data_IF_400918002155
#
_entry.id   IF_400918002155
#
_cell.length_a   1.000
_cell.length_b   1.000
_cell.length_c   1.000
_cell.angle_alpha   90.00
_cell.angle_beta   90.00
_cell.angle_gamma   90.00
#
_symmetry.space_group_name_H-M   'P 1'
#
loop_
_entity.id
_entity.type
_entity.pdbx_description
1 polymer ?
#
# COMPACT_ATOMS: atom_id res chain seq x y z
N UNK A 1 13.47 33.53 -26.34
CA UNK A 1 13.04 32.56 -27.23
C UNK A 1 11.67 32.40 -26.67
N UNK A 2 10.47 33.23 -26.29
CA UNK A 2 9.20 33.32 -26.96
C UNK A 2 9.19 32.32 -28.17
N UNK A 3 8.02 31.76 -27.77
CA UNK A 3 7.02 31.28 -28.54
C UNK A 3 5.66 31.31 -27.81
N UNK A 4 4.98 32.37 -28.34
CA UNK A 4 3.32 32.32 -28.13
C UNK A 4 2.92 31.68 -28.69
N UNK A 5 1.31 30.74 -28.35
CA UNK A 5 0.20 30.71 -29.03
C UNK A 5 -1.32 30.80 -27.85
N UNK A 6 -1.71 32.00 -28.23
CA UNK A 6 -3.01 32.24 -27.19
C UNK A 6 -4.01 31.95 -28.68
N UNK A 7 -4.86 31.09 -28.12
CA UNK A 7 -6.81 31.82 -28.14
C UNK A 7 -7.48 31.16 -27.21
N UNK A 8 -8.51 31.33 -26.67
CA UNK A 8 -9.62 30.97 -26.06
C UNK A 8 -10.97 30.51 -26.93
N UNK A 9 -11.54 29.55 -25.99
CA UNK A 9 -13.04 29.79 -25.91
C UNK A 9 -13.67 29.42 -24.89
N UNK A 10 -14.20 30.17 -24.21
CA UNK A 10 -15.57 29.86 -23.30
C UNK A 10 -16.97 29.21 -24.12
N UNK A 11 -17.15 28.23 -23.06
CA UNK A 11 -18.39 27.70 -23.18
C UNK A 11 -19.18 27.95 -21.47
N UNK A 12 -20.30 28.73 -21.34
CA UNK A 12 -21.17 28.82 -19.67
C UNK A 12 -21.58 27.68 -19.55
N UNK A 13 -21.86 26.93 -18.58
CA UNK A 13 -23.64 26.63 -18.11
C UNK A 13 -24.13 25.90 -18.92
N UNK A 14 -24.48 24.14 -18.15
CA UNK A 14 -25.87 23.92 -17.94
C UNK A 14 -26.09 22.89 -16.85
N UNK A 15 -26.40 23.73 -15.92
CA UNK A 15 -27.59 22.99 -14.70
C UNK A 15 -27.68 21.04 -14.23
N UNK A 16 -27.56 21.73 -12.98
CA UNK A 16 -27.81 20.00 -12.49
C UNK A 16 -29.16 18.89 -12.56
N UNK A 17 -28.92 18.20 -13.22
CA UNK A 17 -29.89 16.77 -12.27
C UNK A 17 -29.29 16.05 -11.31
N UNK A 18 -30.16 16.57 -10.12
CA UNK A 18 -30.26 15.66 -8.87
C UNK A 18 -30.67 13.75 -9.61
N UNK A 19 -29.44 13.15 -9.55
CA UNK A 19 -29.64 11.80 -10.02
C UNK A 19 -30.31 11.13 -8.32
N UNK A 20 -31.52 10.93 -8.15
CA UNK A 20 -32.11 10.47 -7.32
C UNK A 20 -31.70 8.62 -6.40
N UNK A 21 -30.60 8.76 -5.40
CA UNK A 21 -30.04 7.62 -5.09
C UNK A 21 -31.31 6.81 -4.56
N UNK A 22 -31.53 5.42 -5.53
CA UNK A 22 -32.14 4.38 -5.14
C UNK A 22 -32.26 3.66 -4.18
N UNK A 23 -32.26 3.93 -2.49
CA UNK A 23 -31.98 2.76 -1.78
C UNK A 23 -33.19 1.57 -2.02
N UNK A 24 -31.89 0.73 -2.53
CA UNK A 24 -32.64 -1.00 -2.44
C UNK A 24 -31.85 -1.59 -1.35
N UNK A 25 -32.70 -2.05 -0.05
CA UNK A 25 -33.01 -2.73 1.36
C UNK A 25 -32.76 -3.77 0.74
N UNK A 26 -31.32 -4.87 1.09
CA UNK A 26 -31.33 -6.37 1.50
C UNK A 26 -31.96 -6.55 3.12
N UNK A 27 -31.67 -7.94 3.53
CA UNK A 27 -32.17 -8.02 4.82
C UNK A 27 -31.69 -8.18 5.92
N UNK A 28 -30.31 -7.91 5.90
CA UNK A 28 -29.06 -7.92 6.57
C UNK A 28 -28.61 -6.67 7.17
N UNK A 29 -29.53 -5.13 7.06
CA UNK A 29 -28.90 -4.42 8.26
C UNK A 29 -27.52 -3.30 8.19
N UNK A 30 -26.52 -3.68 6.98
CA UNK A 30 -25.04 -2.97 7.06
C UNK A 30 -25.46 -1.84 6.32
N UNK A 31 -25.19 -0.81 6.38
CA UNK A 31 -25.35 0.39 5.69
C UNK A 31 -23.65 0.64 5.10
N UNK A 32 -23.73 -0.11 3.76
CA UNK A 32 -22.57 0.30 2.67
C UNK A 32 -22.98 1.63 2.23
N UNK A 33 -22.22 3.07 2.78
CA UNK A 33 -22.15 4.16 1.77
C UNK A 33 -21.28 3.96 1.10
N UNK A 34 -22.05 3.28 -0.19
CA UNK A 34 -21.01 2.93 -1.94
C UNK A 34 -21.25 4.69 -2.48
N UNK A 35 -20.96 5.52 -1.79
CA UNK A 35 -19.56 6.53 -2.89
C UNK A 35 -18.91 5.77 -3.91
N UNK A 36 -19.40 6.73 -5.33
CA UNK A 36 -18.76 6.21 -6.58
C UNK A 36 -17.06 6.27 -6.52
N UNK A 37 -16.33 5.73 -5.80
CA UNK A 37 -15.04 5.09 -6.67
C UNK A 37 -15.01 3.54 -6.76
N UNK A 38 -14.76 4.09 -8.44
CA UNK A 38 -15.04 3.02 -9.70
C UNK A 38 -14.10 1.91 -9.18
N UNK A 39 -14.99 0.61 -9.07
CA UNK A 39 -14.47 -0.65 -8.66
C UNK A 39 -13.19 -0.92 -8.55
N UNK A 40 -12.09 -0.90 -7.39
CA UNK A 40 -10.80 -1.14 -7.94
C UNK A 40 -10.50 -2.77 -7.69
N UNK A 41 -9.47 -2.53 -8.86
CA UNK A 41 -9.57 -4.16 -8.89
C UNK A 41 -7.64 -4.58 -8.43
N UNK A 42 -7.42 -5.27 -8.34
CA UNK A 42 -6.39 -5.30 -8.26
C UNK A 42 -5.18 -4.99 -9.77
N UNK A 43 -5.75 -5.44 -10.86
CA UNK A 43 -5.28 -5.18 -12.13
C UNK A 43 -4.88 -3.72 -12.31
N UNK A 44 -6.19 -2.59 -11.96
CA UNK A 44 -5.96 -0.94 -11.79
C UNK A 44 -5.09 -0.83 -10.82
N UNK A 45 -4.94 -1.20 -9.30
CA UNK A 45 -4.16 -1.24 -8.61
C UNK A 45 -2.57 -1.05 -8.81
N UNK A 46 -1.94 -1.91 -9.40
CA UNK A 46 -1.15 -2.62 -9.80
C UNK A 46 -0.33 -1.87 -10.96
N UNK A 47 -1.20 -1.26 -11.67
CA UNK A 47 -1.38 -0.49 -12.59
C UNK A 47 -0.69 0.57 -12.53
N UNK A 48 -0.94 1.68 -11.31
CA UNK A 48 -1.28 2.24 -10.54
C UNK A 48 0.57 2.21 -10.00
N UNK A 49 0.84 1.09 -9.08
CA UNK A 49 1.87 1.36 -8.35
C UNK A 49 3.07 1.19 -9.73
N UNK A 50 2.84 0.71 -10.79
CA UNK A 50 3.83 0.52 -11.71
C UNK A 50 3.90 1.77 -12.53
N UNK A 51 2.67 2.62 -12.73
CA UNK A 51 3.01 3.91 -13.26
C UNK A 51 3.97 4.80 -12.30
N UNK A 52 3.33 4.90 -11.05
CA UNK A 52 3.82 5.88 -9.93
C UNK A 52 5.55 5.56 -9.36
N UNK A 53 6.07 4.49 -9.54
CA UNK A 53 7.55 3.87 -9.70
C UNK A 53 7.79 4.46 -10.65
N UNK A 54 7.33 4.02 -11.79
CA UNK A 54 8.49 4.80 -12.97
C UNK A 54 8.33 6.19 -13.75
N UNK A 55 7.33 6.89 -13.20
CA UNK A 55 7.07 8.30 -13.26
C UNK A 55 7.30 9.72 -12.52
N UNK A 56 8.09 9.25 -10.96
CA UNK A 56 9.00 9.43 -9.70
C UNK A 56 9.90 10.42 -10.55
N UNK A 57 10.20 11.53 -11.60
CA UNK A 57 11.63 11.94 -10.86
C UNK A 57 11.87 12.73 -9.63
N UNK A 58 12.00 12.58 -8.39
CA UNK A 58 12.04 13.18 -7.50
C UNK A 58 11.35 12.40 -6.24
N UNK A 59 10.39 11.41 -6.46
CA UNK A 59 10.04 10.15 -5.85
C UNK A 59 8.23 10.46 -5.61
N UNK A 60 6.99 9.66 -5.27
CA UNK A 60 6.27 9.73 -5.72
C UNK A 60 5.59 10.58 -4.36
N UNK A 61 4.46 11.91 -4.79
CA UNK A 61 3.88 12.52 -3.38
C UNK A 61 2.78 11.53 -2.92
N UNK A 62 3.56 11.54 -1.36
CA UNK A 62 2.61 10.57 -0.64
C UNK A 62 1.05 10.67 -0.36
N UNK A 63 0.57 11.80 -0.97
CA UNK A 63 -0.57 12.21 -1.01
C UNK A 63 -1.39 11.67 -2.08
N UNK A 64 -0.30 11.83 -3.38
CA UNK A 64 -1.28 10.67 -4.47
C UNK A 64 -1.41 9.60 -4.29
N UNK A 65 -0.58 8.96 -3.81
CA UNK A 65 -0.61 7.44 -3.33
C UNK A 65 -1.56 6.67 -2.33
N UNK A 66 -1.77 7.84 -1.56
CA UNK A 66 -3.04 8.04 -0.70
C UNK A 66 -4.02 8.18 -1.50
N UNK A 67 -4.41 8.77 -2.17
CA UNK A 67 -5.45 9.00 -3.31
C UNK A 67 -5.76 7.66 -4.12
N UNK A 68 -4.64 7.56 -4.46
CA UNK A 68 -4.54 6.33 -5.75
C UNK A 68 -4.95 5.14 -4.84
N UNK A 69 -4.43 4.43 -4.57
CA UNK A 69 -3.64 3.43 -3.98
C UNK A 69 -4.94 3.13 -2.96
N UNK A 70 -5.15 4.06 -1.65
CA UNK A 70 -5.81 3.93 -0.64
C UNK A 70 -5.16 3.40 0.44
N UNK A 71 -4.99 3.30 1.80
CA UNK A 71 -4.66 2.89 3.03
C UNK A 71 -5.55 2.61 3.82
N UNK A 72 -6.91 2.56 3.64
CA UNK A 72 -7.45 1.43 4.42
C UNK A 72 -7.63 -0.21 4.50
N UNK A 73 -8.82 -0.32 5.24
CA UNK A 73 -8.29 -1.84 5.64
C UNK A 73 -8.88 -2.44 4.42
N UNK A 74 -9.56 -2.32 3.37
CA UNK A 74 -9.37 -3.65 2.44
C UNK A 74 -8.75 -3.83 1.86
N UNK A 75 -8.32 -5.00 1.69
CA UNK A 75 -7.35 -5.83 0.77
C UNK A 75 -6.92 -5.08 -0.27
N UNK A 76 -7.61 -4.75 -1.49
CA UNK A 76 -7.04 -4.13 -2.52
C UNK A 76 -6.74 -2.61 -2.57
N UNK A 77 -6.95 -2.01 -0.99
CA UNK A 77 -6.19 -0.64 -0.78
C UNK A 77 -4.62 -1.10 -0.25
N UNK A 78 -4.88 -2.21 1.15
CA UNK A 78 -3.34 -2.24 1.98
C UNK A 78 -2.55 -2.89 1.07
N UNK A 79 -2.99 -3.76 0.75
CA UNK A 79 -1.71 -4.71 -0.18
C UNK A 79 -1.09 -4.14 -1.44
N UNK A 80 -1.42 -2.70 -2.10
CA UNK A 80 -0.90 -2.49 -3.30
C UNK A 80 0.21 -1.65 -2.58
N UNK A 81 -0.81 -0.94 -1.28
CA UNK A 81 0.14 0.24 -0.98
C UNK A 81 1.74 -0.15 0.10
N UNK A 82 1.46 -1.26 0.77
CA UNK A 82 2.45 -2.01 1.43
C UNK A 82 3.62 -2.28 0.57
N UNK A 83 3.06 -3.46 -1.06
CA UNK A 83 4.28 -3.94 -2.31
C UNK A 83 4.66 -2.33 -2.65
N UNK A 84 3.90 -1.25 -2.79
CA UNK A 84 4.43 -0.02 -2.90
C UNK A 84 5.61 0.66 -2.38
N UNK A 85 4.93 0.77 -0.86
CA UNK A 85 6.14 1.23 0.24
C UNK A 85 7.38 -0.04 0.01
N UNK A 86 7.32 -1.28 0.21
CA UNK A 86 8.63 -1.68 -0.24
C UNK A 86 8.95 -1.42 -1.59
N UNK A 87 8.95 -1.54 -2.52
CA UNK A 87 9.32 -1.18 -4.07
C UNK A 87 10.17 -0.23 -4.12
N UNK A 88 9.18 0.99 -3.44
CA UNK A 88 9.47 2.68 -3.64
C UNK A 88 10.97 2.51 -2.56
N UNK A 89 11.06 1.93 -1.22
CA UNK A 89 12.33 2.04 -0.53
C UNK A 89 13.15 1.02 -0.73
N UNK A 90 13.08 -0.04 -1.64
CA UNK A 90 14.02 -0.90 -1.84
C UNK A 90 15.37 -1.01 -2.13
N UNK A 91 16.09 0.13 -2.30
CA UNK A 91 17.19 0.84 -2.29
C UNK A 91 17.65 1.29 -1.53
N UNK A 92 16.90 1.25 0.02
CA UNK A 92 17.39 2.20 0.98
C UNK A 92 17.61 1.19 2.18
N UNK A 93 16.95 1.10 3.38
CA UNK A 93 17.21 0.17 4.77
C UNK A 93 15.62 -0.41 5.25
N UNK A 94 15.67 -1.36 5.60
CA UNK A 94 14.52 -1.52 6.81
C UNK A 94 13.63 -0.69 7.02
N UNK A 95 14.11 -0.09 7.92
CA UNK A 95 13.59 0.97 7.94
C UNK A 95 12.69 2.33 7.69
N UNK A 96 13.02 2.06 7.06
CA UNK A 96 12.91 3.34 5.32
C UNK A 96 11.41 2.80 4.88
N UNK A 97 11.71 1.72 4.37
CA UNK A 97 9.94 0.88 4.32
C UNK A 97 9.09 0.97 4.99
N UNK A 98 9.74 0.77 6.38
CA UNK A 98 8.48 0.58 7.49
C UNK A 98 7.84 2.20 7.51
N UNK A 99 9.16 3.15 7.75
CA UNK A 99 8.49 4.11 8.11
C UNK A 99 7.52 5.53 6.99
N UNK A 100 8.06 4.50 5.51
CA UNK A 100 7.49 5.37 4.60
C UNK A 100 6.09 4.45 5.01
N UNK A 101 5.65 3.07 4.28
CA UNK A 101 4.56 2.32 5.06
C UNK A 101 3.29 3.45 6.08
N UNK A 102 4.23 3.45 6.94
CA UNK A 102 3.60 4.64 8.35
C UNK A 102 3.15 5.85 7.83
N UNK A 103 4.02 6.13 7.04
CA UNK A 103 3.73 7.85 6.51
C UNK A 103 2.35 7.64 5.54
N UNK A 104 1.46 6.67 5.32
CA UNK A 104 0.34 6.32 4.67
C UNK A 104 -0.61 6.72 5.09
N UNK A 105 -0.56 6.58 6.66
CA UNK A 105 -1.94 6.30 7.55
C UNK A 105 -2.75 5.68 7.56
N UNK A 106 -3.94 5.63 7.82
CA UNK A 106 -5.22 4.86 8.07
C UNK A 106 -4.86 3.18 8.41
N UNK A 107 -4.67 2.39 7.79
CA UNK A 107 -4.92 0.60 8.34
C UNK A 107 -3.48 0.65 8.55
N UNK A 108 -2.46 1.67 9.03
CA UNK A 108 -1.07 1.77 9.29
C UNK A 108 -0.50 0.77 9.36
N UNK A 109 -1.01 -0.08 10.61
CA UNK A 109 -0.13 -1.53 11.51
C UNK A 109 -0.50 -2.58 10.17
N UNK A 110 -1.52 -2.94 9.83
CA UNK A 110 -1.45 -4.26 8.66
C UNK A 110 -0.61 -3.57 7.19
N UNK A 111 -0.54 -2.23 6.68
CA UNK A 111 0.09 -1.73 5.58
C UNK A 111 1.72 -1.92 5.88
N UNK A 112 2.11 -1.67 7.31
CA UNK A 112 3.60 -1.81 7.67
C UNK A 112 3.91 -3.23 7.50
N UNK A 113 3.08 -3.80 8.52
CA UNK A 113 3.16 -5.43 8.77
C UNK A 113 3.70 -6.58 7.18
N UNK A 114 2.65 -5.67 6.69
CA UNK A 114 3.04 -6.50 5.61
C UNK A 114 3.87 -6.21 4.48
N UNK A 115 4.36 -4.73 4.23
CA UNK A 115 5.68 -3.99 3.89
C UNK A 115 6.65 -4.33 4.49
N UNK A 116 6.78 -4.46 5.91
CA UNK A 116 8.07 -5.23 6.56
C UNK A 116 8.35 -6.77 6.72
N UNK A 117 6.81 -7.61 6.23
CA UNK A 117 7.01 -9.01 5.97
C UNK A 117 7.85 -9.00 4.66
N UNK A 118 7.66 -8.15 3.84
CA UNK A 118 8.06 -8.55 2.08
C UNK A 118 9.68 -7.51 2.20
N UNK A 119 10.63 -6.98 2.65
CA UNK A 119 11.24 -6.42 3.05
C UNK A 119 12.25 -7.57 4.04
N UNK A 120 11.55 -8.07 5.30
CA UNK A 120 12.88 -8.82 5.90
C UNK A 120 12.51 -10.16 4.77
N UNK A 121 11.80 -10.77 4.00
CA UNK A 121 12.00 -11.67 3.23
C UNK A 121 13.24 -11.34 2.14
N UNK A 122 13.38 -10.41 1.99
CA UNK A 122 14.56 -9.67 0.60
C UNK A 122 15.42 -9.69 1.31
N UNK A 123 15.58 -8.78 2.78
CA UNK A 123 16.86 -8.58 3.10
C UNK A 123 17.48 -9.66 4.07
N UNK A 124 16.40 -10.21 4.68
CA UNK A 124 17.05 -11.45 5.60
C UNK A 124 16.74 -10.21 7.02
N UNK A 125 17.03 -10.94 8.20
CA UNK A 125 16.28 -10.16 9.50
C UNK A 125 17.66 -9.47 10.34
N UNK A 126 18.70 -9.80 9.57
CA UNK A 126 19.90 -8.77 9.84
C UNK A 126 19.94 -7.30 9.70
N UNK A 127 19.26 -7.35 8.81
CA UNK A 127 18.73 -5.45 8.80
C UNK A 127 17.70 -5.43 9.68
N UNK A 128 17.27 -5.72 10.52
CA UNK A 128 16.49 -5.12 11.39
C UNK A 128 16.86 -4.65 12.43
N UNK A 129 16.69 -3.29 12.57
CA UNK A 129 17.27 -2.67 14.08
C UNK A 129 17.82 -3.64 15.41
N UNK A 130 18.70 -4.00 15.92
CA UNK A 130 18.65 -4.22 16.91
C UNK A 130 17.85 -3.43 17.96
N UNK A 131 18.10 -2.52 18.05
CA UNK A 131 17.03 -1.91 19.30
C UNK A 131 15.58 -2.35 19.01
N UNK A 132 14.81 -2.34 18.16
CA UNK A 132 13.45 -3.12 17.92
C UNK A 132 13.01 -4.84 18.88
N UNK A 133 13.95 -5.22 18.37
CA UNK A 133 13.87 -6.85 19.22
C UNK A 133 13.70 -6.34 20.63
N UNK A 134 14.24 -5.45 21.38
CA UNK A 134 13.75 -5.49 22.76
C UNK A 134 12.31 -5.04 23.02
N UNK A 135 11.90 -3.96 22.38
CA UNK A 135 10.45 -3.05 21.94
C UNK A 135 9.79 -3.86 21.91
N UNK A 136 9.60 -4.87 21.00
CA UNK A 136 8.73 -6.02 20.53
C UNK A 136 8.48 -6.82 21.09
N UNK A 137 6.85 -6.63 21.30
CA UNK A 137 6.02 -7.80 22.16
C UNK A 137 6.02 -9.26 21.52
N UNK A 138 6.55 -10.24 22.20
CA UNK A 138 6.75 -11.40 21.77
C UNK A 138 7.60 -12.00 20.61
N UNK A 139 8.56 -11.17 20.71
CA UNK A 139 9.96 -11.37 20.04
C UNK A 139 10.60 -12.54 20.25
N UNK A 140 10.25 -13.15 21.19
CA UNK A 140 11.26 -14.76 21.39
C UNK A 140 10.63 -15.72 20.80
N UNK A 141 9.21 -15.62 21.03
CA UNK A 141 8.21 -16.33 20.62
C UNK A 141 7.95 -16.07 18.99
N UNK A 142 8.04 -15.18 18.54
CA UNK A 142 8.36 -15.01 16.65
C UNK A 142 9.59 -15.56 16.18
N UNK A 143 10.43 -15.44 16.66
CA UNK A 143 11.94 -15.79 16.46
C UNK A 143 12.06 -17.12 16.29
N UNK A 144 11.89 -17.91 17.16
CA UNK A 144 11.40 -19.14 17.46
C UNK A 144 10.65 -19.90 16.08
N UNK A 145 9.60 -19.39 16.13
CA UNK A 145 8.56 -19.49 14.72
C UNK A 145 9.17 -19.91 13.79
N UNK A 146 9.49 -18.75 13.48
CA UNK A 146 11.09 -17.97 12.09
C UNK A 146 11.41 -19.28 11.92
N UNK A 147 12.30 -19.85 12.70
CA UNK A 147 13.32 -20.73 13.11
C UNK A 147 12.83 -22.24 12.86
N UNK A 148 11.66 -22.53 13.39
CA UNK A 148 11.13 -23.50 12.99
C UNK A 148 10.24 -23.49 11.83
N UNK A 149 10.12 -22.55 11.50
CA UNK A 149 9.17 -22.48 9.91
C UNK A 149 9.95 -22.48 8.73
N UNK A 150 11.51 -22.23 9.59
CA UNK A 150 12.60 -22.21 7.82
C UNK A 150 12.93 -23.71 7.98
N UNK A 151 12.97 -24.21 9.18
CA UNK A 151 13.37 -26.13 9.49
C UNK A 151 12.75 -26.81 8.49
N UNK A 152 10.85 -26.53 8.63
CA UNK A 152 9.72 -27.12 7.76
C UNK A 152 10.03 -27.17 6.34
N UNK A 153 10.67 -25.48 6.26
CA UNK A 153 10.88 -25.56 4.28
C UNK A 153 12.14 -26.52 4.38
N UNK A 154 13.34 -26.00 4.29
CA UNK A 154 14.81 -27.10 4.08
C UNK A 154 14.41 -27.97 4.03
N UNK A 155 13.63 -28.72 5.07
CA UNK A 155 13.78 -30.25 5.25
C UNK A 155 14.93 -30.80 6.09
N UNK A 156 14.72 -31.97 6.78
CA UNK A 156 16.36 -32.59 7.13
C UNK A 156 17.47 -32.48 6.40
N UNK A 157 18.38 -31.85 6.84
CA UNK A 157 19.63 -31.08 6.54
C UNK A 157 20.25 -32.69 6.02
N UNK A 158 20.29 -33.05 4.40
CA UNK A 158 20.71 -34.16 4.31
C UNK A 158 19.84 -34.76 3.37
N UNK A 159 18.68 -34.68 2.99
CA UNK A 159 17.65 -35.11 2.11
C UNK A 159 17.39 -34.56 0.20
N UNK A 160 18.88 -34.37 -0.45
CA UNK A 160 18.88 -33.73 -1.66
C UNK A 160 19.76 -34.68 -2.32
#
# INVERSE_FOLDING_TARGET
>A
MIVTAQHLENNEGKTGQESKVKASRNEEGEKYEEGDRGRQSYVTQFQHVKQMLVESEGGPNTQHVIETLGHGIKAVEAVPAAIFAFLYKSDTYFEDVLLYAMSLGGDTDTIASMAGAIAGAYWGDEQIPEEWYPVTEGVNEITKYADELCDLRVGPAGSK
#
